data_IF_148053885939
#
_entry.id   IF_148053885939
#
_cell.length_a   1.000
_cell.length_b   1.000
_cell.length_c   1.000
_cell.angle_alpha   90.00
_cell.angle_beta   90.00
_cell.angle_gamma   90.00
#
_symmetry.space_group_name_H-M   'P 1'
#
loop_
_entity.id
_entity.type
_entity.pdbx_description
1 polymer ?
#
# COMPACT_ATOMS: atom_id res chain seq x y z
N UNK A 1 -7.91 10.87 8.40
CA UNK A 1 -6.06 10.18 7.78
C UNK A 1 -5.48 10.09 9.23
N UNK A 2 -4.66 8.82 9.11
CA UNK A 2 -4.13 7.96 10.47
C UNK A 2 -2.83 8.39 10.80
N UNK A 3 -2.28 8.28 11.95
CA UNK A 3 -0.70 8.84 11.31
C UNK A 3 0.18 8.16 10.92
N UNK A 4 -0.51 6.70 10.62
CA UNK A 4 0.55 6.02 9.67
C UNK A 4 0.30 6.66 8.03
N UNK A 5 -0.63 7.14 7.60
CA UNK A 5 -0.77 7.32 6.68
C UNK A 5 -0.08 9.10 6.38
N UNK A 6 -0.21 9.85 7.28
CA UNK A 6 0.33 11.21 7.87
C UNK A 6 1.89 10.91 7.58
N UNK A 7 2.14 9.83 8.04
CA UNK A 7 4.16 9.84 8.02
C UNK A 7 4.36 9.09 6.59
N UNK A 8 3.66 8.60 5.92
CA UNK A 8 3.93 7.95 5.06
C UNK A 8 4.12 8.67 3.69
N UNK A 9 2.99 10.09 4.10
CA UNK A 9 3.04 10.91 2.43
C UNK A 9 4.54 11.93 2.94
N UNK A 10 4.69 12.32 4.19
CA UNK A 10 6.02 13.11 4.35
C UNK A 10 7.46 12.34 3.99
N UNK A 11 6.87 11.18 4.22
CA UNK A 11 8.33 10.23 3.67
C UNK A 11 8.59 10.53 1.90
N UNK A 12 7.00 10.10 1.18
CA UNK A 12 7.42 10.12 -0.14
C UNK A 12 7.16 11.81 -0.79
N UNK A 13 6.73 12.84 -0.34
CA UNK A 13 7.19 14.05 -0.55
C UNK A 13 8.55 14.24 -0.28
N UNK A 14 9.57 13.61 0.68
CA UNK A 14 10.99 14.19 0.77
C UNK A 14 11.21 13.23 0.71
N UNK A 15 11.00 12.40 -0.34
CA UNK A 15 12.16 11.62 -0.96
C UNK A 15 13.66 11.07 -0.47
N UNK A 16 14.23 9.98 0.10
CA UNK A 16 15.91 10.08 0.47
C UNK A 16 15.96 10.46 1.64
N UNK A 17 14.90 11.82 2.40
CA UNK A 17 15.02 12.38 3.42
C UNK A 17 14.86 11.47 4.40
N UNK A 18 15.97 11.50 5.73
CA UNK A 18 15.77 10.29 6.84
C UNK A 18 14.74 11.74 7.96
N UNK A 19 13.76 11.20 8.98
CA UNK A 19 12.93 12.01 9.72
C UNK A 19 13.58 11.27 11.51
N UNK A 20 13.78 12.41 12.34
CA UNK A 20 13.55 11.61 13.66
C UNK A 20 12.06 11.30 13.92
N UNK A 21 12.38 10.52 15.57
CA UNK A 21 10.76 10.13 15.40
C UNK A 21 10.42 11.70 16.67
N UNK A 22 11.15 11.96 16.84
CA UNK A 22 10.82 13.60 18.21
C UNK A 22 10.26 14.03 16.83
N UNK A 23 11.25 14.37 15.57
CA UNK A 23 10.37 15.30 14.54
C UNK A 23 9.05 14.91 14.23
N UNK A 24 9.11 14.06 13.89
CA UNK A 24 7.67 13.57 13.04
C UNK A 24 6.51 13.61 14.14
N UNK A 25 6.64 12.92 15.53
CA UNK A 25 5.98 13.49 16.66
C UNK A 25 5.59 14.69 17.04
N UNK A 26 6.40 16.07 16.72
CA UNK A 26 6.03 17.18 16.84
C UNK A 26 5.50 17.74 15.58
N UNK A 27 5.48 17.01 14.20
CA UNK A 27 4.80 17.63 13.22
C UNK A 27 3.61 17.27 13.32
N UNK A 28 3.62 16.07 13.85
CA UNK A 28 1.90 15.47 13.69
C UNK A 28 1.55 15.48 14.53
N UNK A 29 2.09 16.13 15.68
CA UNK A 29 1.35 16.85 17.11
C UNK A 29 0.59 14.93 18.00
N UNK A 30 1.66 14.32 17.92
CA UNK A 30 1.42 12.86 18.53
C UNK A 30 2.53 12.20 19.54
N UNK A 31 2.67 11.24 20.25
CA UNK A 31 3.40 10.87 20.85
C UNK A 31 4.57 10.04 19.88
N UNK A 32 5.76 10.15 20.77
CA UNK A 32 6.67 9.36 20.01
C UNK A 32 6.49 7.64 19.74
N UNK A 33 5.86 7.46 20.52
CA UNK A 33 5.22 5.75 20.58
C UNK A 33 4.08 5.66 19.54
N UNK A 34 3.05 6.79 19.18
CA UNK A 34 1.98 6.90 17.87
C UNK A 34 3.03 6.37 16.76
N UNK A 35 4.13 7.57 16.56
CA UNK A 35 4.88 7.32 15.63
C UNK A 35 5.70 6.31 15.32
N UNK A 36 6.46 5.54 16.91
CA UNK A 36 6.92 4.57 16.28
C UNK A 36 6.33 3.24 16.17
N UNK A 37 4.61 2.81 16.71
CA UNK A 37 3.75 2.14 16.10
C UNK A 37 3.89 2.10 14.85
N UNK A 38 3.41 3.40 14.38
CA UNK A 38 2.86 4.05 12.89
C UNK A 38 3.94 3.13 11.94
N UNK A 39 5.10 3.76 12.44
CA UNK A 39 6.31 3.07 11.31
C UNK A 39 6.48 1.37 11.52
N UNK A 40 6.10 1.04 12.71
CA UNK A 40 6.19 -0.71 12.83
C UNK A 40 4.87 -1.06 11.76
N UNK A 41 3.92 -0.58 11.98
CA UNK A 41 2.71 -1.16 10.82
C UNK A 41 2.62 -0.54 9.69
N UNK A 42 3.94 0.41 9.13
CA UNK A 42 3.86 0.33 7.54
C UNK A 42 5.27 -1.24 7.54
N UNK A 43 6.09 -0.95 8.17
CA UNK A 43 7.08 -2.38 8.22
C UNK A 43 6.40 -3.69 7.89
N UNK A 44 5.33 -3.63 8.99
CA UNK A 44 4.21 -4.83 8.06
C UNK A 44 3.17 -4.69 7.31
N UNK A 45 3.38 -3.71 6.64
CA UNK A 45 2.52 -3.45 5.44
C UNK A 45 3.94 -3.34 4.15
N UNK A 46 4.79 -3.88 4.20
CA UNK A 46 5.94 -3.79 3.38
C UNK A 46 6.72 -2.85 3.02
N UNK A 47 6.65 -1.95 3.35
CA UNK A 47 7.87 -0.68 3.09
C UNK A 47 8.81 -0.97 4.24
N UNK A 48 10.09 -0.85 3.59
CA UNK A 48 11.07 -0.94 3.87
C UNK A 48 12.37 0.31 4.57
N UNK A 49 12.15 0.62 6.02
CA UNK A 49 12.66 1.62 6.53
C UNK A 49 14.14 1.25 7.25
N UNK A 50 15.20 2.26 7.04
CA UNK A 50 16.35 1.98 7.75
C UNK A 50 15.82 2.95 8.97
N UNK A 51 16.73 2.25 10.21
CA UNK A 51 16.73 2.67 11.70
C UNK A 51 18.33 3.37 12.00
N UNK A 52 18.45 4.47 11.23
CA UNK A 52 20.03 5.17 11.29
C UNK A 52 20.18 5.75 13.22
N UNK A 53 21.13 4.99 13.56
CA UNK A 53 21.22 5.40 15.18
C UNK A 53 21.12 7.17 15.13
N UNK A 54 21.74 8.03 14.72
CA UNK A 54 21.51 9.51 14.76
C UNK A 54 20.56 10.03 13.84
N UNK A 55 20.27 9.43 12.54
CA UNK A 55 19.35 10.26 12.13
C UNK A 55 17.60 10.15 12.08
N UNK A 56 17.47 8.89 12.70
CA UNK A 56 16.50 8.48 12.99
C UNK A 56 15.51 7.63 11.91
N UNK A 57 13.94 7.58 11.54
CA UNK A 57 13.51 6.39 10.23
C UNK A 57 14.11 7.31 9.16
N UNK A 58 14.37 6.28 7.96
CA UNK A 58 14.60 6.33 6.31
C UNK A 58 13.82 5.60 5.81
N UNK A 59 13.01 5.90 5.27
CA UNK A 59 12.08 5.32 4.34
C UNK A 59 12.98 4.84 2.81
N UNK A 60 12.99 3.51 2.39
CA UNK A 60 13.97 3.40 1.20
C UNK A 60 13.35 3.32 0.07
N UNK A 61 13.64 3.86 -0.76
CA UNK A 61 13.41 4.38 -2.24
C UNK A 61 12.68 3.39 -3.36
N UNK A 62 13.50 2.22 -2.79
CA UNK A 62 12.67 0.88 -3.26
C UNK A 62 11.78 -0.34 -3.09
N UNK A 63 11.00 0.67 -2.35
CA UNK A 63 9.80 -0.04 -1.76
C UNK A 63 9.20 -0.62 -3.02
N UNK A 64 8.77 -2.03 -3.14
CA UNK A 64 7.64 -2.93 -4.02
C UNK A 64 6.73 -3.15 -3.19
N UNK A 65 5.69 -2.03 -2.47
CA UNK A 65 4.41 -1.88 -1.71
C UNK A 65 3.56 -1.65 -3.39
N UNK A 66 2.87 -2.10 -3.45
CA UNK A 66 1.46 -2.04 -4.10
C UNK A 66 0.38 -1.27 -3.56
N UNK A 67 0.10 0.06 -3.70
CA UNK A 67 -1.01 0.99 -2.68
C UNK A 67 -2.38 1.45 -3.40
N UNK A 68 -3.39 1.76 -3.48
CA UNK A 68 -4.38 2.20 -4.30
C UNK A 68 -3.41 3.88 -4.11
N UNK A 69 -2.99 4.60 -2.91
CA UNK A 69 -2.74 6.00 -3.21
C UNK A 69 -1.32 5.93 -4.34
N UNK A 70 -0.40 5.11 -4.01
CA UNK A 70 0.85 5.24 -5.26
C UNK A 70 0.10 4.90 -6.82
N UNK A 71 -0.44 4.28 -6.81
CA UNK A 71 -1.60 4.01 -8.23
C UNK A 71 -1.64 5.12 -8.60
N UNK A 72 -2.92 5.81 -7.69
CA UNK A 72 -3.64 6.93 -8.64
C UNK A 72 -2.46 8.54 -8.78
N UNK A 73 -1.61 8.25 -7.72
CA UNK A 73 -0.73 9.26 -8.12
C UNK A 73 -0.12 9.38 -9.74
N UNK A 74 0.11 8.40 -10.13
CA UNK A 74 0.60 8.01 -11.35
C UNK A 74 0.01 7.50 -12.41
N UNK A 75 -1.11 7.72 -12.36
CA UNK A 75 -2.75 7.78 -13.61
C UNK A 75 -2.69 9.13 -13.78
N UNK A 76 -3.02 9.77 -15.58
CA UNK A 76 -3.21 10.09 -15.72
C UNK A 76 -4.83 10.79 -15.67
N UNK A 77 -5.69 9.69 -15.91
CA UNK A 77 -7.53 10.05 -15.61
C UNK A 77 -7.90 9.57 -14.37
N UNK A 78 -7.28 9.36 -13.21
CA UNK A 78 -7.51 9.07 -12.56
C UNK A 78 -9.02 9.00 -11.87
N UNK A 79 -9.60 9.91 -11.93
CA UNK A 79 -11.10 10.31 -11.80
C UNK A 79 -12.13 9.18 -12.56
N UNK A 80 -11.63 8.38 -13.69
CA UNK A 80 -11.98 7.48 -14.51
C UNK A 80 -12.37 5.93 -14.05
N UNK A 81 -10.80 5.73 -12.95
CA UNK A 81 -10.97 4.22 -12.25
C UNK A 81 -11.54 4.53 -11.18
N UNK A 82 -11.75 3.21 -10.66
CA UNK A 82 -12.44 3.03 -9.09
C UNK A 82 -10.78 1.54 -8.53
N UNK A 83 -9.98 2.01 -8.09
CA UNK A 83 -8.72 0.92 -8.03
C UNK A 83 -9.34 0.98 -6.15
N UNK A 84 -9.20 -0.77 -6.14
CA UNK A 84 -8.91 -1.63 -5.39
C UNK A 84 -7.75 -2.44 -5.29
N UNK A 85 -7.28 -2.11 -4.11
CA UNK A 85 -5.79 -3.17 -4.02
C UNK A 85 -6.15 -3.91 -2.42
N UNK A 86 -6.00 -5.59 -2.60
CA UNK A 86 -6.43 -6.48 -1.60
C UNK A 86 -4.83 -7.24 -1.33
N UNK A 87 -4.67 -7.43 0.05
CA UNK A 87 -3.69 -8.35 0.84
C UNK A 87 -3.59 -9.44 0.11
N UNK A 88 -4.42 -10.34 0.25
CA UNK A 88 -5.26 -11.57 -0.14
C UNK A 88 -6.67 -11.78 -0.58
N UNK A 89 -7.14 -12.53 -1.67
CA UNK A 89 -8.41 -13.20 -2.19
C UNK A 89 -8.43 -14.42 -2.54
N UNK A 90 -9.46 -14.85 -2.55
CA UNK A 90 -9.94 -16.13 -3.06
C UNK A 90 -9.38 -15.88 -4.80
N UNK A 91 -9.34 -15.50 -5.55
CA UNK A 91 -9.46 -15.00 -6.88
C UNK A 91 -10.02 -13.45 -7.10
N UNK A 92 -9.39 -12.87 -7.53
CA UNK A 92 -9.34 -11.15 -8.61
C UNK A 92 -10.45 -11.61 -9.37
N UNK A 93 -10.89 -12.66 -10.10
CA UNK A 93 -12.12 -13.14 -11.06
C UNK A 93 -13.22 -13.52 -10.37
N UNK A 94 -13.52 -13.64 -9.07
CA UNK A 94 -14.54 -13.80 -8.36
C UNK A 94 -14.71 -12.61 -7.95
N UNK A 95 -13.72 -11.53 -6.97
CA UNK A 95 -14.08 -10.38 -6.91
C UNK A 95 -14.60 -9.17 -7.72
N UNK A 96 -13.87 -9.36 -8.70
CA UNK A 96 -14.73 -8.26 -9.71
C UNK A 96 -16.27 -9.53 -10.57
N UNK A 97 -16.32 -10.38 -10.23
CA UNK A 97 -17.72 -10.90 -10.59
C UNK A 97 -18.43 -10.43 -9.07
N UNK A 98 -18.19 -10.59 -8.08
CA UNK A 98 -19.21 -9.87 -7.08
C UNK A 98 -19.49 -8.37 -7.12
N UNK A 99 -18.33 -7.78 -7.46
CA UNK A 99 -18.46 -6.56 -7.26
C UNK A 99 -19.62 -5.84 -8.73
N UNK A 100 -19.42 -6.53 -9.50
CA UNK A 100 -20.07 -6.31 -11.26
C UNK A 100 -21.53 -6.56 -10.97
N UNK A 101 -21.66 -7.71 -10.26
CA UNK A 101 -22.95 -7.77 -10.06
C UNK A 101 -23.88 -6.94 -8.38
N UNK A 102 -23.62 -6.42 -8.27
CA UNK A 102 -23.42 -5.00 -7.35
C UNK A 102 -23.60 -3.63 -7.97
N UNK A 103 -23.62 -3.52 -9.29
CA UNK A 103 -23.13 -2.47 -10.53
C UNK A 103 -22.28 -2.04 -10.23
N UNK A 104 -20.71 -2.34 -9.79
CA UNK A 104 -19.85 -1.69 -10.18
C UNK A 104 -19.67 -1.20 -11.28
N UNK A 105 -19.17 0.27 -11.57
CA UNK A 105 -18.59 1.04 -12.92
C UNK A 105 -18.06 0.62 -13.43
N UNK A 106 -18.13 1.06 -14.87
CA UNK A 106 -16.89 1.17 -15.88
C UNK A 106 -15.58 1.74 -15.49
N UNK A 107 -14.26 1.31 -15.43
CA UNK A 107 -13.09 1.13 -15.10
C UNK A 107 -12.83 0.49 -13.43
N UNK A 108 -13.38 0.09 -13.16
CA UNK A 108 -13.37 -0.56 -11.95
C UNK A 108 -11.95 -2.01 -11.77
N UNK A 109 -11.37 -1.64 -11.34
CA UNK A 109 -9.57 -2.08 -11.35
C UNK A 109 -9.41 -3.11 -9.70
N UNK A 110 -9.49 -4.41 -9.53
CA UNK A 110 -9.33 -5.31 -8.67
C UNK A 110 -8.19 -5.62 -8.94
N UNK A 111 -6.75 -5.44 -7.80
CA UNK A 111 -5.49 -5.80 -7.77
C UNK A 111 -5.16 -6.54 -6.09
N UNK A 112 -4.61 -8.11 -6.19
CA UNK A 112 -3.94 -8.51 -4.83
C UNK A 112 -3.03 -8.93 -5.18
N UNK A 113 -2.49 -8.67 -3.62
CA UNK A 113 -0.67 -9.28 -3.77
C UNK A 113 -0.23 -10.79 -3.99
N UNK A 114 -1.53 -11.53 -3.19
CA UNK A 114 -1.75 -12.70 -2.91
C UNK A 114 -3.08 -13.21 -3.27
N UNK A 115 -3.04 -14.34 -4.23
CA UNK A 115 -4.51 -15.05 -4.27
C UNK A 115 -4.18 -16.67 -4.02
N UNK A 116 -5.64 -16.67 -2.92
CA UNK A 116 -5.41 -18.55 -2.83
C UNK A 116 -5.49 -19.21 -4.06
N UNK A 117 -6.67 -19.25 -4.56
CA UNK A 117 -7.53 -19.49 -5.45
C UNK A 117 -7.41 -18.88 -6.88
N UNK A 118 -6.32 -19.00 -7.89
CA UNK A 118 -5.96 -17.87 -8.71
C UNK A 118 -6.25 -18.81 -9.72
N UNK A 119 -7.07 -18.22 -10.56
CA UNK A 119 -7.69 -19.30 -12.10
C UNK A 119 -6.86 -18.66 -12.99
N UNK A 120 -6.47 -19.01 -13.99
CA UNK A 120 -5.95 -19.30 -15.61
C UNK A 120 -7.06 -19.22 -16.79
N UNK A 121 -6.92 -19.58 -18.17
CA UNK A 121 -8.02 -19.93 -18.84
C UNK A 121 -8.52 -21.43 -18.65
N UNK A 122 -9.48 -21.56 -19.68
CA UNK A 122 -10.20 -22.98 -19.35
C UNK A 122 -9.82 -23.91 -17.83
N UNK A 123 -10.26 -23.08 -16.81
CA UNK A 123 -10.38 -24.13 -15.31
C UNK A 123 -8.64 -24.31 -15.20
N UNK A 124 -7.27 -24.14 -15.78
CA UNK A 124 -6.23 -23.90 -15.00
C UNK A 124 -5.89 -22.76 -13.53
N UNK A 125 -5.25 -23.44 -12.33
CA UNK A 125 -5.12 -22.98 -11.82
C UNK A 125 -3.92 -21.70 -11.78
N UNK A 126 -3.72 -20.52 -11.37
CA UNK A 126 -2.33 -19.67 -11.22
C UNK A 126 -2.05 -19.32 -9.83
N UNK A 127 -0.53 -19.88 -10.45
CA UNK A 127 -0.24 -19.53 -8.79
C UNK A 127 0.06 -17.93 -8.58
N UNK A 128 -0.18 -17.40 -7.28
CA UNK A 128 -0.11 -15.89 -7.18
C UNK A 128 0.48 -15.61 -5.77
N UNK A 129 1.65 -16.26 -5.19
CA UNK A 129 1.52 -15.94 -3.86
C UNK A 129 2.39 -14.89 -3.73
N UNK A 130 2.17 -14.36 -2.31
CA UNK A 130 2.33 -12.95 -1.91
C UNK A 130 4.12 -12.61 -1.94
N UNK A 131 4.42 -11.10 -2.74
CA UNK A 131 5.36 -10.80 -3.04
C UNK A 131 6.00 -10.89 -4.55
N UNK A 132 4.81 -11.54 -5.09
CA UNK A 132 5.06 -11.56 -6.43
C UNK A 132 3.63 -10.85 -7.22
N UNK A 133 3.93 -10.55 -8.24
CA UNK A 133 2.65 -9.72 -9.35
C UNK A 133 2.93 -9.96 -10.83
#
# INVERSE_FOLDING_TARGET
MGVKENILDIFNENRGVCFSGQYLAKKLNVSRNAVWKAVNELKKDGYRFESAHRAGYCLLCDNDVLSESEIYKNLKNAEFFDIKVFKSVTSTNKIARSYASNGAKEGSVYIAQHQTEGRGRMGRSFFSPEGYI
#
